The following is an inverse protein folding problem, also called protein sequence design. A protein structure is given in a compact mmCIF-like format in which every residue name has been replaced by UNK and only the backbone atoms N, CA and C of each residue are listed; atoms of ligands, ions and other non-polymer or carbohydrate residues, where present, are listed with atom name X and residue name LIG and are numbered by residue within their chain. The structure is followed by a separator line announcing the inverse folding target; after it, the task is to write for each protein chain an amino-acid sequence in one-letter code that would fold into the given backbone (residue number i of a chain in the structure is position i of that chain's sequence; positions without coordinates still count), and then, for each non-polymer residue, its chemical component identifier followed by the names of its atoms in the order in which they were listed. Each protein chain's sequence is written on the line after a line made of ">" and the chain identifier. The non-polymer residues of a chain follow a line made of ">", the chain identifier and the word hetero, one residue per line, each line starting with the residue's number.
data_IF_794015991863
#
_entry.id   IF_794015991863
#
_cell.length_a   1.000
_cell.length_b   1.000
_cell.length_c   1.000
_cell.angle_alpha   90.00
_cell.angle_beta   90.00
_cell.angle_gamma   90.00
#
_symmetry.space_group_name_H-M   'P 1'
#
loop_
_entity.id
_entity.type
_entity.pdbx_description
1 polymer ?
#
# COMPACT_ATOMS: atom_id res chain seq x y z
N UNK A 1 -4.32 4.80 -14.77
CA UNK A 1 -3.59 3.37 -14.38
C UNK A 1 -3.14 2.29 -15.10
N UNK A 2 -2.37 1.79 -15.90
CA UNK A 2 -2.44 1.10 -16.00
C UNK A 2 -1.39 0.12 -15.87
N UNK A 3 -1.49 -1.43 -15.01
CA UNK A 3 -0.93 -2.55 -14.35
C UNK A 3 0.08 -3.28 -15.36
N UNK A 4 1.96 -2.52 -15.44
CA UNK A 4 2.55 -3.34 -16.71
C UNK A 4 2.95 -4.45 -16.45
N UNK A 5 3.01 -4.93 -14.89
CA UNK A 5 3.48 -6.24 -14.61
C UNK A 5 2.17 -6.55 -12.70
N UNK A 6 2.52 -7.74 -13.09
CA UNK A 6 1.57 -8.28 -11.86
C UNK A 6 2.44 -8.38 -11.11
N UNK A 7 1.17 -8.04 -9.43
CA UNK A 7 1.88 -7.57 -8.62
C UNK A 7 2.97 -9.33 -7.93
N UNK A 8 4.46 -8.97 -7.53
CA UNK A 8 5.26 -9.81 -6.70
C UNK A 8 5.82 -9.77 -5.74
N UNK A 9 5.23 -10.62 -4.75
CA UNK A 9 6.59 -10.49 -3.56
C UNK A 9 8.11 -10.73 -3.41
N UNK A 10 8.91 -10.14 -2.93
CA UNK A 10 10.12 -9.97 -3.54
C UNK A 10 10.56 -9.88 -1.82
N UNK A 11 12.27 -10.28 -1.82
CA UNK A 11 12.52 -9.69 -0.45
C UNK A 11 13.54 -8.50 -0.56
N UNK A 12 13.30 -7.37 0.26
CA UNK A 12 13.91 -5.84 0.13
C UNK A 12 15.41 -6.23 0.44
N UNK A 13 16.27 -6.11 -0.71
CA UNK A 13 18.01 -5.91 -0.41
C UNK A 13 18.30 -4.94 -0.35
N UNK A 14 17.58 -3.51 0.44
CA UNK A 14 18.01 -1.91 1.06
C UNK A 14 16.50 -1.63 1.57
N UNK A 15 16.86 -0.47 2.21
CA UNK A 15 15.87 -0.42 3.22
C UNK A 15 15.03 0.54 2.22
N UNK A 16 13.97 0.18 2.26
CA UNK A 16 12.46 0.73 1.31
C UNK A 16 11.27 1.64 2.21
N UNK A 17 10.41 2.48 1.82
CA UNK A 17 9.31 2.55 2.22
C UNK A 17 7.74 2.14 2.06
N UNK A 18 7.07 1.61 2.41
CA UNK A 18 6.02 1.29 2.31
C UNK A 18 5.37 2.84 1.45
N UNK A 19 4.74 2.93 0.42
CA UNK A 19 3.83 3.56 -0.70
C UNK A 19 2.68 3.36 -0.04
N UNK A 20 2.22 3.06 0.90
CA UNK A 20 0.33 3.01 1.51
C UNK A 20 0.69 4.04 2.66
N UNK A 21 1.22 3.16 3.85
CA UNK A 21 1.42 3.72 5.28
C UNK A 21 2.74 3.80 5.52
N UNK A 22 3.53 4.19 4.90
CA UNK A 22 5.24 4.79 4.91
C UNK A 22 5.76 4.20 5.41
N UNK A 23 5.88 3.17 6.42
CA UNK A 23 6.46 2.27 7.25
C UNK A 23 7.74 1.65 6.16
N UNK A 24 8.73 1.98 7.03
CA UNK A 24 10.74 1.03 6.68
C UNK A 24 9.97 0.02 7.01
N UNK A 25 10.59 -0.49 5.51
CA UNK A 25 10.85 -2.18 4.80
C UNK A 25 12.18 -2.28 5.17
N UNK A 26 12.69 -2.65 6.37
CA UNK A 26 13.83 -3.25 6.12
C UNK A 26 14.34 -4.26 5.39
N UNK A 27 15.78 -4.16 5.23
CA UNK A 27 16.72 -5.30 4.16
C UNK A 27 16.33 -6.49 5.34
N UNK A 28 15.76 -7.62 3.84
CA UNK A 28 15.44 -8.80 4.39
C UNK A 28 14.32 -8.92 4.68
N UNK A 29 13.45 -7.99 4.89
CA UNK A 29 11.59 -8.64 5.27
C UNK A 29 11.19 -8.46 3.22
N UNK A 30 9.92 -8.95 3.22
CA UNK A 30 9.31 -8.94 2.43
C UNK A 30 8.04 -8.15 1.74
N UNK A 31 8.30 -7.63 0.99
CA UNK A 31 6.80 -7.01 0.14
C UNK A 31 6.64 -6.85 -0.68
N UNK A 32 5.67 -6.72 -1.32
CA UNK A 32 5.26 -6.53 -2.31
C UNK A 32 5.53 -5.50 -3.43
N UNK A 33 5.69 -5.91 -4.56
CA UNK A 33 5.83 -4.89 -5.89
C UNK A 33 5.39 -5.20 -6.97
N UNK A 34 4.69 -4.25 -7.58
CA UNK A 34 3.90 -3.85 -8.94
C UNK A 34 4.66 -2.36 -9.57
N UNK A 35 4.28 -3.03 -10.90
CA UNK A 35 5.06 -1.85 -11.49
C UNK A 35 4.08 -0.98 -12.24
N UNK A 36 3.49 0.12 -11.91
CA UNK A 36 2.33 0.70 -12.73
C UNK A 36 2.51 1.68 -13.17
N UNK A 37 1.90 2.01 -14.32
CA UNK A 37 2.38 3.16 -15.63
C UNK A 37 0.93 4.34 -15.12
N UNK A 38 1.48 5.44 -14.98
CA UNK A 38 0.28 6.62 -15.42
C UNK A 38 0.90 7.50 -16.50
N UNK A 39 1.16 9.01 -16.23
CA UNK A 39 2.11 9.09 -16.86
C UNK A 39 3.27 8.79 -17.33
N UNK A 40 3.89 8.46 -16.11
CA UNK A 40 5.22 7.92 -15.86
C UNK A 40 5.44 6.31 -15.40
N UNK A 41 6.16 5.45 -16.18
CA UNK A 41 6.64 4.01 -15.38
C UNK A 41 7.40 4.51 -13.73
N UNK A 42 6.12 4.01 -12.81
CA UNK A 42 6.69 3.99 -11.20
C UNK A 42 6.64 2.57 -10.30
N UNK A 43 7.50 2.18 -9.64
CA UNK A 43 7.37 0.87 -8.80
C UNK A 43 6.45 1.46 -7.41
N UNK A 44 5.50 0.85 -6.96
CA UNK A 44 4.48 0.61 -5.79
C UNK A 44 5.30 -0.23 -5.03
N UNK A 45 5.53 0.07 -3.88
CA UNK A 45 6.03 -0.97 -3.01
C UNK A 45 4.94 -1.15 -1.66
N UNK A 46 4.23 -2.74 -1.08
CA UNK A 46 3.38 -2.86 -0.40
C UNK A 46 4.06 -3.61 0.65
N UNK A 47 3.94 -2.80 2.33
CA UNK A 47 4.36 -3.96 3.11
C UNK A 47 3.37 -4.98 3.53
N UNK A 48 3.67 -6.27 4.16
CA UNK A 48 2.68 -7.16 4.41
C UNK A 48 1.46 -7.05 4.80
N UNK A 49 1.55 -6.03 5.92
CA UNK A 49 0.58 -5.76 6.57
C UNK A 49 -0.31 -4.36 5.94
N UNK A 50 -0.35 -4.22 4.79
CA UNK A 50 -1.64 -3.24 3.82
C UNK A 50 -2.02 -4.36 3.00
N UNK A 51 -1.49 -5.19 2.59
CA UNK A 51 -2.21 -6.25 1.74
C UNK A 51 -3.59 -6.52 2.45
N UNK A 52 -3.97 -6.75 3.54
CA UNK A 52 -5.06 -6.99 3.81
C UNK A 52 -5.91 -6.24 3.78
N UNK A 53 -5.96 -4.69 4.24
CA UNK A 53 -6.68 -3.55 3.97
C UNK A 53 -6.87 -2.89 3.03
N UNK A 54 -5.18 -3.46 1.72
CA UNK A 54 -5.99 -2.52 0.87
C UNK A 54 -6.66 -3.60 0.13
N UNK A 55 -6.76 -4.97 0.30
CA UNK A 55 -7.47 -5.51 -0.74
C UNK A 55 -9.32 -5.30 -0.26
N UNK A 56 -9.35 -5.06 1.13
CA UNK A 56 -10.62 -4.71 1.80
C UNK A 56 -11.52 -3.49 1.34
N UNK A 57 -10.31 -2.23 0.94
CA UNK A 57 -10.87 -1.08 0.79
C UNK A 57 -11.14 -1.48 -0.40
N UNK A 58 -10.59 -1.87 -1.43
CA UNK A 58 -10.74 -2.32 -3.03
C UNK A 58 -12.18 -3.25 -3.60
N UNK A 59 -12.25 -4.23 -2.53
CA UNK A 59 -13.46 -4.70 -2.45
C UNK A 59 -14.87 -3.93 -2.08
N UNK A 60 -14.67 -3.02 -1.29
CA UNK A 60 -15.64 -2.14 -0.95
C UNK A 60 -15.68 -0.76 -1.63
N UNK A 61 -14.69 -0.80 -2.66
CA UNK A 61 -14.80 0.05 -4.03
C UNK A 61 -14.98 -0.17 -4.86
N UNK A 62 -14.91 -1.41 -5.34
CA UNK A 62 -15.86 -1.76 -6.40
C UNK A 62 -17.18 -1.33 -6.70
N UNK A 63 -17.78 -1.47 -5.73
CA UNK A 63 -18.80 -0.59 -5.67
C UNK A 63 -18.71 0.87 -6.97
N UNK A 64 -17.80 1.34 -6.52
CA UNK A 64 -17.67 2.81 -6.77
C UNK A 64 -16.62 3.00 -7.85
N UNK A 65 -17.13 3.19 -9.46
CA UNK A 65 -16.23 3.62 -10.49
C UNK A 65 -14.56 4.11 -10.61
N UNK A 66 -13.85 3.43 -10.00
CA UNK A 66 -12.32 4.03 -9.71
C UNK A 66 -11.64 3.91 -10.90
N UNK A 67 -12.26 4.81 -11.81
CA UNK A 67 -11.43 5.27 -13.04
C UNK A 67 -9.53 5.12 -13.16
N UNK A 68 -9.68 6.01 -11.88
CA UNK A 68 -8.38 6.47 -11.44
C UNK A 68 -7.45 5.86 -10.58
N UNK A 69 -8.10 4.67 -10.77
CA UNK A 69 -7.25 3.95 -8.84
C UNK A 69 -7.40 4.70 -8.15
N UNK A 70 -6.63 3.83 -6.61
CA UNK A 70 -6.70 4.28 -4.98
C UNK A 70 -5.32 4.93 -4.81
N UNK A 71 -5.36 5.73 -4.24
CA UNK A 71 -4.23 7.04 -3.77
C UNK A 71 -3.94 6.64 -2.71
N UNK A 72 -2.38 6.84 -1.83
CA UNK A 72 -2.31 6.37 -0.64
C UNK A 72 -2.67 7.23 -0.07
N UNK A 73 -3.55 8.38 0.02
CA UNK A 73 -3.86 9.39 0.41
C UNK A 73 -5.63 8.86 1.07
N UNK A 74 -6.19 8.25 -0.20
CA UNK A 74 -7.43 7.71 0.09
C UNK A 74 -7.25 6.38 1.30
N UNK A 75 -6.04 5.81 0.76
CA UNK A 75 -5.99 4.65 1.82
C UNK A 75 -5.81 4.92 2.98
N UNK A 76 -4.94 6.08 3.38
CA UNK A 76 -4.94 6.36 4.81
C UNK A 76 -6.37 7.49 5.48
N UNK A 77 -6.82 7.60 4.49
CA UNK A 77 -8.37 7.92 5.46
C UNK A 77 -9.26 7.23 5.27
N UNK A 78 -9.20 6.15 4.46
CA UNK A 78 -10.05 4.54 4.83
C UNK A 78 -9.46 4.30 6.00
N UNK A 79 -7.63 3.83 6.40
CA UNK A 79 -7.72 3.65 7.63
C UNK A 79 -8.11 4.24 8.86
N UNK A 80 -8.52 5.97 8.63
CA UNK A 80 -8.81 6.71 9.83
C UNK A 80 -10.32 6.39 9.80
N UNK A 81 -11.12 5.67 9.05
CA UNK A 81 -12.51 5.88 9.17
C UNK A 81 -13.06 4.44 9.29
N UNK A 82 -12.57 3.54 9.06
CA UNK A 82 -12.83 2.14 9.30
C UNK A 82 -12.24 1.41 10.37
N UNK A 83 -10.67 1.55 10.14
CA UNK A 83 -9.74 0.99 11.00
C UNK A 83 -8.60 2.39 12.00
N UNK A 84 -9.45 2.57 13.04
CA UNK A 84 -8.71 4.14 13.57
C UNK A 84 -7.85 3.37 14.44
N UNK A 85 -8.33 2.19 15.14
CA UNK A 85 -7.63 1.93 16.19
C UNK A 85 -6.38 0.85 15.99
N UNK A 86 -6.53 0.22 14.69
CA UNK A 86 -5.31 -0.31 13.95
C UNK A 86 -4.32 0.49 13.58
N UNK A 87 -5.20 2.00 12.86
CA UNK A 87 -3.73 3.25 12.73
C UNK A 87 -3.36 3.51 13.69
N UNK A 88 -3.81 3.71 14.66
CA UNK A 88 -3.13 4.28 16.02
C UNK A 88 -1.71 3.00 16.63
N UNK A 89 -2.53 2.27 16.72
CA UNK A 89 -1.18 0.92 17.06
C UNK A 89 -0.19 1.59 16.03
N UNK A 90 -0.19 1.17 14.72
CA UNK A 90 0.74 1.49 13.91
C UNK A 90 1.69 2.51 14.27
N UNK A 91 1.01 3.93 14.43
CA UNK A 91 1.47 4.68 14.69
C UNK A 91 2.27 5.11 15.82
N UNK A 92 1.95 3.95 17.02
CA UNK A 92 2.85 3.96 18.55
C UNK A 92 3.68 2.76 18.00
N UNK A 93 4.16 2.22 16.98
CA UNK A 93 4.84 0.91 16.63
C UNK A 93 6.11 1.14 16.06
N UNK A 94 5.24 1.94 14.90
CA UNK A 94 6.23 2.75 13.48
C UNK A 94 7.00 3.90 13.79
N UNK A 95 6.78 4.88 15.62
CA UNK A 95 7.59 5.58 15.94
C UNK A 95 7.13 7.33 15.30
N UNK A 96 6.09 7.24 14.72
CA UNK A 96 5.20 8.26 13.67
C UNK A 96 4.40 9.46 14.50
#
# INVERSE_FOLDING_TARGET
>A
METISSPRIVKARKHHRCSWCGKEISRGEFHTVSTLKDDEIYTWRECERCAEYVSEMIEGYCYWDLSDGVTSAEFIEFMREEHPDVLEEWRTYDGC
#
